data_IF_576707034414
#
_entry.id   IF_576707034414
#
_cell.length_a   1.000
_cell.length_b   1.000
_cell.length_c   1.000
_cell.angle_alpha   90.00
_cell.angle_beta   90.00
_cell.angle_gamma   90.00
#
_symmetry.space_group_name_H-M   'P 1'
#
loop_
_entity.id
_entity.type
_entity.pdbx_description
1 polymer ?
#
# COMPACT_ATOMS: atom_id res chain seq x y z
N UNK A 1 -26.15 7.61 -66.65
CA UNK A 1 -26.82 6.11 -66.69
C UNK A 1 -25.05 5.41 -66.36
N UNK A 2 -25.30 4.46 -65.72
CA UNK A 2 -24.25 3.33 -65.71
C UNK A 2 -22.73 3.42 -65.26
N UNK A 3 -22.23 2.83 -64.07
CA UNK A 3 -21.93 1.35 -63.92
C UNK A 3 -20.56 1.52 -64.23
N UNK A 4 -19.33 1.11 -63.19
CA UNK A 4 -18.78 0.12 -63.18
C UNK A 4 -17.24 0.56 -63.50
N UNK A 5 -16.06 0.66 -62.57
CA UNK A 5 -15.07 0.25 -63.75
C UNK A 5 -13.93 -0.03 -61.51
N UNK A 6 -14.19 -1.47 -62.05
CA UNK A 6 -13.07 -2.29 -61.28
C UNK A 6 -11.56 -2.34 -61.83
N UNK A 7 -10.44 -2.31 -61.14
CA UNK A 7 -9.09 -1.58 -61.70
C UNK A 7 -8.30 -2.43 -60.62
N UNK A 8 -8.11 -3.82 -60.35
CA UNK A 8 -7.31 -4.42 -59.67
C UNK A 8 -5.74 -4.49 -60.67
N UNK A 9 -4.84 -4.22 -60.54
CA UNK A 9 -3.44 -4.98 -61.23
C UNK A 9 -2.15 -4.96 -60.11
N UNK A 10 -1.80 -5.77 -60.22
CA UNK A 10 -0.35 -5.61 -58.89
C UNK A 10 0.59 -5.62 -59.77
N UNK A 11 1.58 -5.25 -58.99
CA UNK A 11 3.38 -5.34 -59.62
C UNK A 11 4.45 -4.42 -58.40
N UNK A 12 4.53 -5.83 -57.57
CA UNK A 12 5.77 -6.03 -57.47
C UNK A 12 6.77 -5.34 -57.38
N UNK A 13 7.85 -5.63 -56.18
CA UNK A 13 9.16 -5.56 -55.92
C UNK A 13 9.51 -3.88 -55.61
N UNK A 14 9.70 -3.21 -54.18
CA UNK A 14 11.00 -2.90 -54.01
C UNK A 14 11.28 -3.34 -52.83
N UNK A 15 12.04 -4.48 -52.04
CA UNK A 15 12.83 -4.70 -50.81
C UNK A 15 13.73 -3.55 -50.36
N UNK A 16 13.09 -2.99 -49.08
CA UNK A 16 14.26 -2.41 -48.04
C UNK A 16 13.55 -2.91 -46.74
N UNK A 17 14.74 -3.04 -46.43
CA UNK A 17 15.28 -3.69 -44.76
C UNK A 17 14.19 -3.30 -44.19
N UNK A 18 13.26 -4.19 -43.36
CA UNK A 18 13.09 -3.35 -42.05
C UNK A 18 13.59 -5.07 -40.55
N UNK A 19 15.29 -5.24 -40.66
CA UNK A 19 15.09 -5.77 -39.23
C UNK A 19 14.86 -4.68 -38.57
N UNK A 20 14.76 -5.60 -37.06
CA UNK A 20 14.67 -5.16 -36.05
C UNK A 20 14.02 -3.88 -35.36
N UNK A 21 12.85 -4.57 -34.87
CA UNK A 21 12.03 -4.10 -33.61
C UNK A 21 11.92 -5.27 -32.30
N UNK A 22 12.90 -5.57 -31.97
CA UNK A 22 13.02 -6.59 -30.74
C UNK A 22 13.85 -5.68 -29.51
N UNK A 23 13.13 -4.67 -29.08
CA UNK A 23 13.60 -4.26 -28.09
C UNK A 23 12.95 -5.42 -26.86
N UNK A 24 13.92 -6.66 -26.58
CA UNK A 24 14.75 -6.86 -25.98
C UNK A 24 14.16 -6.35 -24.33
N UNK A 25 13.44 -7.09 -23.53
CA UNK A 25 13.80 -6.86 -22.39
C UNK A 25 14.55 -6.22 -21.32
N UNK A 26 13.84 -5.58 -20.59
CA UNK A 26 14.47 -4.09 -19.46
C UNK A 26 15.79 -4.89 -18.95
N UNK A 27 16.28 -5.05 -19.27
CA UNK A 27 17.55 -6.00 -18.85
C UNK A 27 17.20 -5.24 -16.65
N UNK A 28 17.06 -6.34 -16.28
CA UNK A 28 17.44 -6.30 -14.79
C UNK A 28 18.66 -5.37 -14.49
N UNK A 29 18.73 -4.43 -14.17
CA UNK A 29 19.76 -3.24 -13.84
C UNK A 29 19.46 -2.49 -13.13
N UNK A 30 19.14 -2.86 -11.90
CA UNK A 30 19.16 -2.27 -10.56
C UNK A 30 20.55 -2.01 -10.68
N UNK A 31 21.04 -0.72 -10.66
CA UNK A 31 22.87 -0.16 -10.54
C UNK A 31 23.40 -0.87 -8.93
N UNK A 32 23.70 -2.02 -9.02
CA UNK A 32 23.77 -2.72 -8.12
C UNK A 32 25.38 -1.39 -7.79
N UNK A 33 25.75 -1.28 -8.35
CA UNK A 33 27.57 -0.40 -7.77
C UNK A 33 27.03 0.71 -7.12
N UNK A 34 26.23 0.76 -6.76
CA UNK A 34 25.89 2.15 -5.41
C UNK A 34 25.52 1.57 -4.53
N UNK A 35 25.20 0.38 -4.13
CA UNK A 35 24.66 -0.39 -3.08
C UNK A 35 25.85 -0.89 -2.13
N UNK A 36 25.97 -0.47 -0.97
CA UNK A 36 26.73 -0.25 0.16
C UNK A 36 25.27 -1.39 1.26
N UNK A 37 25.55 -2.45 1.76
CA UNK A 37 25.19 -2.86 2.99
C UNK A 37 26.03 -2.98 4.04
N UNK A 38 25.59 -2.39 5.00
CA UNK A 38 26.25 -2.82 6.81
C UNK A 38 25.53 -3.36 6.93
N UNK A 39 26.09 -5.04 7.55
CA UNK A 39 24.79 -5.97 8.50
C UNK A 39 25.08 -5.52 9.62
N UNK A 40 23.85 -5.18 10.53
CA UNK A 40 23.27 -5.34 11.43
C UNK A 40 24.88 -5.77 12.74
N UNK A 41 25.58 -5.04 13.23
CA UNK A 41 26.74 -5.62 14.24
C UNK A 41 26.40 -7.02 14.81
N UNK A 42 27.03 -7.93 15.41
CA UNK A 42 26.39 -8.83 15.78
C UNK A 42 25.85 -8.69 17.53
N UNK A 43 24.57 -7.94 17.76
CA UNK A 43 24.36 -7.71 18.91
C UNK A 43 23.71 -9.08 19.79
N UNK A 44 25.05 -9.55 20.37
CA UNK A 44 24.59 -11.12 21.45
C UNK A 44 23.95 -10.35 22.42
N UNK A 45 22.55 -10.86 22.50
CA UNK A 45 21.39 -10.51 23.72
C UNK A 45 21.31 -8.71 23.21
N UNK A 46 19.63 -9.08 23.52
CA UNK A 46 18.93 -8.62 24.08
C UNK A 46 17.60 -9.21 24.72
N UNK A 47 18.48 -9.66 25.95
CA UNK A 47 17.13 -10.38 27.06
C UNK A 47 18.37 -10.04 28.01
N UNK A 48 18.80 -8.99 29.17
CA UNK A 48 19.09 -8.43 30.55
C UNK A 48 19.41 -7.40 30.61
N UNK A 49 18.68 -6.39 31.17
CA UNK A 49 18.73 -5.33 31.64
C UNK A 49 19.97 -5.12 32.48
N UNK A 50 20.81 -4.03 32.93
CA UNK A 50 22.02 -3.62 33.64
C UNK A 50 21.07 -2.95 34.66
N UNK A 51 20.99 -3.24 35.62
CA UNK A 51 20.66 -3.06 37.15
C UNK A 51 21.52 -1.69 37.41
N UNK A 52 20.94 -1.01 37.53
CA UNK A 52 21.35 0.93 38.42
C UNK A 52 20.22 1.15 39.42
N UNK A 53 20.99 1.33 40.75
CA UNK A 53 20.04 1.46 41.95
C UNK A 53 19.11 2.81 41.67
N UNK A 54 17.85 3.11 42.25
CA UNK A 54 17.78 3.82 43.01
C UNK A 54 15.98 3.40 43.50
N UNK A 55 15.61 4.05 44.64
CA UNK A 55 14.34 3.93 46.02
C UNK A 55 13.15 3.23 45.10
N UNK A 56 12.89 2.70 46.07
CA UNK A 56 11.11 2.28 45.66
C UNK A 56 10.22 3.27 45.94
N UNK A 57 9.40 3.63 44.61
CA UNK A 57 8.53 3.94 44.37
C UNK A 57 7.06 2.42 44.41
N UNK A 58 5.73 2.77 44.71
CA UNK A 58 4.78 1.86 44.38
C UNK A 58 4.31 1.48 43.20
N UNK A 59 4.38 0.12 43.26
CA UNK A 59 4.29 -0.81 42.35
C UNK A 59 3.03 0.01 41.39
N UNK A 60 3.17 0.33 39.77
CA UNK A 60 1.97 -0.05 39.18
C UNK A 60 2.08 -1.12 37.85
N UNK A 61 1.35 -2.48 38.37
CA UNK A 61 0.99 -3.08 37.23
C UNK A 61 1.22 -3.01 35.98
N UNK A 62 2.31 -3.17 35.78
CA UNK A 62 2.30 -3.39 34.19
C UNK A 62 1.56 -4.12 33.64
N UNK A 63 0.91 -4.04 32.83
CA UNK A 63 0.70 -5.43 31.82
C UNK A 63 1.50 -5.44 30.73
N UNK A 64 1.90 -6.09 30.43
CA UNK A 64 2.81 -6.60 29.91
C UNK A 64 1.54 -7.07 28.50
N UNK A 65 1.36 -6.54 27.63
CA UNK A 65 0.49 -6.57 26.49
C UNK A 65 1.41 -7.56 25.40
N UNK A 66 0.92 -8.60 25.07
CA UNK A 66 1.38 -9.92 24.51
C UNK A 66 1.71 -8.91 23.12
N UNK A 67 3.09 -9.11 22.62
CA UNK A 67 4.05 -8.76 21.52
C UNK A 67 3.19 -9.23 20.37
N UNK A 68 3.13 -8.20 19.21
CA UNK A 68 1.69 -8.63 17.91
C UNK A 68 3.08 -10.18 17.59
N UNK A 69 2.09 -10.97 17.15
CA UNK A 69 2.13 -12.35 16.22
C UNK A 69 1.97 -12.04 15.03
N UNK A 70 3.40 -12.96 14.64
CA UNK A 70 3.78 -12.48 13.18
C UNK A 70 2.60 -12.91 11.82
N UNK A 71 1.82 -12.96 12.44
CA UNK A 71 0.44 -13.95 11.25
C UNK A 71 -0.41 -12.44 11.41
N UNK A 72 -0.17 -11.33 12.67
CA UNK A 72 -0.67 -9.99 12.23
C UNK A 72 -0.28 -9.31 10.81
N UNK A 73 0.70 -9.47 9.97
CA UNK A 73 0.53 -8.70 8.89
C UNK A 73 -0.30 -9.04 7.98
N UNK A 74 -1.13 -8.05 7.28
CA UNK A 74 -2.19 -7.30 6.09
C UNK A 74 -1.59 -7.19 5.10
N UNK A 75 -1.92 -7.94 3.83
CA UNK A 75 -2.81 -7.47 2.88
C UNK A 75 -4.12 -7.23 2.59
N UNK A 76 -4.39 -5.72 2.15
CA UNK A 76 -6.12 -5.13 1.72
C UNK A 76 -5.87 -4.64 0.54
N UNK A 77 -7.11 -4.90 -0.33
CA UNK A 77 -7.33 -4.53 -1.23
C UNK A 77 -8.37 -3.63 -1.26
N UNK A 78 -8.83 -2.32 -2.18
CA UNK A 78 -10.06 -2.03 -1.79
C UNK A 78 -11.02 -1.98 -2.99
N UNK A 79 -11.98 -2.73 -2.90
CA UNK A 79 -12.83 -3.38 -3.78
C UNK A 79 -13.87 -1.91 -4.29
N UNK A 80 -14.71 -1.53 -3.47
CA UNK A 80 -14.91 -0.07 -4.05
C UNK A 80 -14.78 1.15 -2.90
N UNK A 81 -15.20 2.93 -3.25
CA UNK A 81 -15.19 3.72 -2.39
C UNK A 81 -16.61 4.27 -2.82
N UNK A 82 -17.38 4.75 -2.04
CA UNK A 82 -18.52 5.30 -1.79
C UNK A 82 -18.02 6.69 -1.27
N UNK A 83 -18.80 8.28 -1.53
CA UNK A 83 -18.80 9.24 -0.89
C UNK A 83 -20.25 9.69 -1.01
N UNK A 84 -20.44 9.82 0.32
CA UNK A 84 -21.76 9.91 1.44
C UNK A 84 -21.44 11.78 1.55
N UNK A 85 -22.23 12.27 1.25
CA UNK A 85 -23.18 13.72 2.32
C UNK A 85 -22.36 13.39 3.56
N UNK A 86 -22.13 14.81 3.61
CA UNK A 86 -20.98 15.12 5.21
C UNK A 86 -21.64 16.50 6.01
N UNK A 87 -22.31 16.75 6.54
CA UNK A 87 -22.73 15.74 7.66
C UNK A 87 -23.16 14.21 6.73
N UNK A 88 -23.53 13.29 7.34
CA UNK A 88 -24.99 12.09 6.87
C UNK A 88 -26.28 12.95 7.20
N UNK A 89 -27.11 12.46 6.52
CA UNK A 89 -28.38 12.99 6.66
C UNK A 89 -28.91 11.80 7.86
N UNK A 90 -29.63 12.36 8.91
CA UNK A 90 -30.76 11.61 9.87
C UNK A 90 -31.28 10.74 9.26
N UNK A 91 -30.82 9.43 10.26
CA UNK A 91 -31.22 8.30 10.11
C UNK A 91 -31.08 7.82 8.57
N UNK A 92 -29.33 8.21 7.83
CA UNK A 92 -29.16 7.15 7.29
C UNK A 92 -28.49 6.19 8.04
N UNK A 93 -28.76 4.89 7.24
CA UNK A 93 -28.18 3.59 7.83
C UNK A 93 -26.28 3.59 7.50
N UNK A 94 -25.86 3.05 8.79
CA UNK A 94 -24.60 2.39 8.92
C UNK A 94 -24.62 1.26 9.01
N UNK A 95 -23.67 0.53 8.65
CA UNK A 95 -22.88 0.99 6.53
C UNK A 95 -24.36 1.02 5.81
N UNK A 96 -24.01 1.73 4.88
CA UNK A 96 -25.61 2.40 3.87
C UNK A 96 -25.02 1.39 2.71
N UNK A 97 -23.82 1.13 2.10
CA UNK A 97 -23.46 0.74 1.05
C UNK A 97 -24.14 -0.69 0.66
N UNK A 98 -24.13 -1.13 1.77
CA UNK A 98 -24.61 -2.87 1.67
C UNK A 98 -26.32 -2.92 1.14
N UNK A 99 -27.03 -2.12 1.26
CA UNK A 99 -28.44 -2.34 1.08
C UNK A 99 -29.18 -1.20 -0.43
N UNK A 100 -27.69 -0.89 -0.94
CA UNK A 100 -28.17 -0.09 -2.39
C UNK A 100 -28.71 -0.30 -3.31
N UNK A 101 -28.71 -1.99 -3.13
CA UNK A 101 -30.10 -2.57 -4.45
C UNK A 101 -31.32 -2.06 -4.20
N UNK A 102 -31.69 -2.45 -2.67
CA UNK A 102 -33.16 -1.92 -2.01
C UNK A 102 -33.91 -0.87 -1.90
N UNK A 103 -32.47 -0.01 -0.87
CA UNK A 103 -32.81 1.20 -0.62
C UNK A 103 -31.77 2.26 -0.85
N UNK A 104 -31.83 3.40 -1.95
CA UNK A 104 -30.71 4.30 -2.55
C UNK A 104 -31.43 5.85 -2.29
N UNK A 105 -31.80 6.27 -0.85
CA UNK A 105 -32.26 7.81 -1.02
C UNK A 105 -31.05 8.75 -1.52
N UNK A 106 -30.24 8.34 -1.03
CA UNK A 106 -28.92 9.42 -1.28
C UNK A 106 -29.00 9.70 -3.13
N UNK A 107 -29.02 8.61 -3.77
CA UNK A 107 -29.35 8.30 -5.49
C UNK A 107 -27.73 8.20 -5.72
N UNK A 108 -27.42 7.22 -4.72
CA UNK A 108 -25.32 6.69 -5.31
C UNK A 108 -25.79 5.93 -6.93
N UNK A 109 -24.86 6.02 -6.83
CA UNK A 109 -24.64 4.47 -8.93
C UNK A 109 -25.18 3.14 -7.69
N UNK A 110 -26.12 2.25 -8.74
CA UNK A 110 -26.48 1.18 -7.87
C UNK A 110 -25.00 0.33 -8.14
N UNK A 111 -23.98 0.20 -8.80
CA UNK A 111 -23.16 -0.06 -9.03
C UNK A 111 -21.67 0.15 -8.17
N UNK A 112 -20.92 -1.10 -7.71
CA UNK A 112 -19.62 -0.62 -7.10
C UNK A 112 -18.43 -0.59 -8.32
N UNK A 113 -18.24 0.88 -7.61
CA UNK A 113 -16.85 1.64 -8.19
C UNK A 113 -15.56 1.40 -7.87
N UNK A 114 -14.44 1.14 -8.43
CA UNK A 114 -13.38 1.34 -7.83
C UNK A 114 -12.38 1.82 -8.95
N UNK A 115 -12.53 3.60 -8.55
CA UNK A 115 -11.40 4.18 -9.92
C UNK A 115 -9.57 4.18 -9.05
N UNK A 116 -9.43 3.27 -8.27
CA UNK A 116 -7.87 3.07 -8.35
C UNK A 116 -7.64 1.53 -8.34
N UNK A 117 -6.11 1.11 -8.12
CA UNK A 117 -6.00 -0.32 -8.00
C UNK A 117 -5.28 0.35 -7.02
N UNK A 118 -6.13 0.21 -5.30
CA UNK A 118 -5.51 0.72 -4.19
C UNK A 118 -5.19 -0.61 -3.70
N UNK A 119 -3.78 -0.30 -2.96
CA UNK A 119 -3.39 -1.65 -1.80
C UNK A 119 -2.59 -1.28 -0.80
N UNK A 120 -2.91 -1.90 0.17
CA UNK A 120 -2.37 -1.95 1.50
C UNK A 120 -1.45 -2.63 1.94
N UNK A 121 -0.49 -2.39 2.55
CA UNK A 121 0.54 -3.52 3.25
C UNK A 121 0.79 -2.71 4.28
N UNK A 122 0.30 -4.26 5.62
CA UNK A 122 0.19 -3.73 7.12
C UNK A 122 1.59 -4.42 7.88
N UNK A 123 2.37 -4.12 8.46
CA UNK A 123 3.25 -4.99 9.17
C UNK A 123 2.39 -5.62 10.13
N UNK A 124 3.09 -6.52 10.91
CA UNK A 124 2.95 -6.99 12.32
C UNK A 124 2.85 -5.98 13.42
N UNK A 125 3.91 -5.03 13.06
CA UNK A 125 3.68 -3.81 14.54
C UNK A 125 2.51 -2.90 13.83
N UNK A 126 2.06 -3.15 12.89
CA UNK A 126 0.86 -1.92 12.40
C UNK A 126 1.59 -0.60 11.48
N UNK A 127 2.76 -1.00 11.18
CA UNK A 127 3.64 -0.09 10.26
C UNK A 127 2.71 -0.74 8.48
N UNK A 128 2.43 0.58 8.20
CA UNK A 128 1.47 0.36 6.76
C UNK A 128 2.17 1.63 5.66
N UNK A 129 1.90 1.23 4.52
CA UNK A 129 1.70 1.57 3.80
C UNK A 129 0.65 1.11 2.65
N UNK A 130 0.06 2.63 2.16
CA UNK A 130 -1.28 2.89 1.35
C UNK A 130 -0.56 3.75 -0.17
N UNK A 131 -0.96 2.69 -1.27
CA UNK A 131 -0.58 3.31 -2.37
C UNK A 131 -1.68 3.21 -3.21
N UNK A 132 -2.40 4.22 -3.59
CA UNK A 132 -3.50 4.53 -4.83
C UNK A 132 -3.06 5.18 -6.17
N UNK A 133 -3.34 4.13 -6.83
CA UNK A 133 -3.13 5.13 -8.74
C UNK A 133 -4.21 4.79 -9.50
N UNK A 134 -4.94 5.74 -10.04
CA UNK A 134 -5.57 5.64 -10.49
C UNK A 134 -5.79 4.96 -11.92
N UNK A 135 -6.60 3.65 -11.63
CA UNK A 135 -6.68 3.07 -12.94
C UNK A 135 -7.31 3.89 -14.18
N UNK A 136 -7.23 3.18 -15.54
CA UNK A 136 -7.42 3.96 -16.82
C UNK A 136 -8.81 3.95 -17.16
N UNK A 137 -9.25 5.16 -17.31
CA UNK A 137 -10.51 5.74 -17.23
C UNK A 137 -11.54 5.27 -18.74
N UNK A 138 -10.40 4.86 -19.98
CA UNK A 138 -10.78 4.69 -20.83
C UNK A 138 -10.93 3.04 -21.23
N UNK A 139 -12.04 2.17 -21.59
CA UNK A 139 -11.63 0.82 -21.73
C UNK A 139 -10.98 0.22 -23.18
N UNK A 140 -11.04 1.49 -23.91
CA UNK A 140 -10.68 1.04 -25.78
C UNK A 140 -8.99 0.70 -25.41
N UNK A 141 -7.95 0.99 -24.45
CA UNK A 141 -6.61 1.08 -24.30
C UNK A 141 -6.75 0.48 -22.87
N UNK A 142 -6.21 -0.45 -22.50
CA UNK A 142 -5.92 -0.53 -20.85
C UNK A 142 -4.05 -0.26 -20.84
N UNK A 143 -4.33 1.45 -20.49
CA UNK A 143 -2.87 1.90 -20.55
C UNK A 143 -2.57 0.98 -19.12
N UNK A 144 -1.32 0.43 -19.23
CA UNK A 144 -0.51 -0.47 -17.68
C UNK A 144 -1.05 1.02 -16.65
N UNK A 145 -0.55 0.51 -15.36
CA UNK A 145 0.06 1.05 -14.41
C UNK A 145 0.88 1.97 -14.96
N UNK A 146 1.16 3.15 -14.29
CA UNK A 146 2.55 4.16 -15.02
C UNK A 146 3.48 3.14 -14.04
N UNK A 147 4.69 3.21 -14.35
CA UNK A 147 5.59 1.92 -14.72
C UNK A 147 7.22 2.81 -14.66
N UNK A 148 6.98 4.18 -15.08
CA UNK A 148 8.63 4.60 -15.82
C UNK A 148 8.81 6.27 -15.25
N UNK A 149 8.11 6.43 -13.97
CA UNK A 149 7.78 7.40 -13.17
C UNK A 149 7.53 8.94 -13.82
N UNK A 150 6.82 8.97 -14.86
CA UNK A 150 6.78 10.72 -15.25
C UNK A 150 5.44 10.70 -15.38
N UNK A 151 4.01 9.98 -14.66
CA UNK A 151 2.92 10.46 -14.57
C UNK A 151 2.27 11.01 -13.23
N UNK A 152 2.40 11.39 -12.92
CA UNK A 152 2.35 12.33 -11.25
C UNK A 152 1.32 12.27 -11.02
N UNK A 153 0.22 13.19 -12.06
CA UNK A 153 -1.08 12.58 -11.66
C UNK A 153 -2.19 11.33 -11.60
N UNK A 154 -1.27 10.47 -12.09
CA UNK A 154 -1.67 8.93 -11.98
C UNK A 154 -2.00 8.48 -10.38
N UNK A 155 -1.13 9.03 -9.77
CA UNK A 155 -1.20 8.67 -8.20
C UNK A 155 -2.16 9.69 -7.81
N UNK A 156 -3.36 8.75 -7.22
CA UNK A 156 -4.36 9.44 -6.30
C UNK A 156 -4.22 10.02 -5.37
N UNK A 157 -3.66 8.97 -4.20
CA UNK A 157 -2.69 9.52 -2.81
C UNK A 157 -1.84 8.37 -2.59
N UNK A 158 -0.75 8.32 -1.85
CA UNK A 158 -0.06 7.43 -0.93
C UNK A 158 0.37 7.91 0.18
N UNK A 159 0.41 7.13 1.15
CA UNK A 159 0.82 7.90 2.85
C UNK A 159 1.08 6.60 3.23
N UNK A 160 2.20 6.87 4.18
CA UNK A 160 2.28 5.42 5.20
C UNK A 160 2.52 6.24 6.66
N UNK A 161 2.67 4.80 7.49
CA UNK A 161 2.45 5.21 9.06
C UNK A 161 2.28 4.51 9.97
N UNK A 162 1.88 4.53 10.86
CA UNK A 162 1.83 3.63 11.95
C UNK A 162 -0.18 3.52 12.15
N UNK A 163 -1.32 2.34 12.46
CA UNK A 163 -1.90 2.13 12.44
C UNK A 163 -2.67 1.85 13.88
N UNK A 164 -3.87 2.03 14.57
CA UNK A 164 -4.20 1.38 15.70
C UNK A 164 -5.80 0.95 15.69
N UNK A 165 -6.09 0.01 15.95
CA UNK A 165 -7.77 -0.12 15.77
C UNK A 165 -7.86 -1.00 17.52
N UNK A 166 -8.92 -0.65 18.00
CA UNK A 166 -9.97 -0.78 19.31
C UNK A 166 -11.21 -1.01 19.13
N UNK A 167 -11.73 -2.04 19.63
CA UNK A 167 -13.19 -2.39 19.82
C UNK A 167 -14.11 -1.37 20.26
N UNK A 168 -14.85 -1.44 19.22
CA UNK A 168 -15.67 0.22 20.24
C UNK A 168 -17.54 -0.91 19.97
N UNK A 169 -18.21 -0.20 21.46
CA UNK A 169 -19.37 -0.66 21.07
C UNK A 169 -20.72 0.75 20.25
N UNK A 170 -21.74 -0.20 19.34
CA UNK A 170 -22.49 0.34 18.80
C UNK A 170 -23.49 0.84 19.68
N UNK A 171 -24.12 2.12 19.39
CA UNK A 171 -25.50 2.40 20.54
C UNK A 171 -26.17 1.86 20.14
N UNK A 172 -27.15 0.86 20.99
CA UNK A 172 -28.52 0.31 20.99
C UNK A 172 -29.57 1.35 20.15
N UNK A 173 -30.12 0.36 18.79
CA UNK A 173 -31.28 1.19 18.48
C UNK A 173 -31.78 0.77 19.13
N UNK A 174 -33.14 1.78 19.04
CA UNK A 174 -34.70 1.40 19.62
C UNK A 174 -35.36 0.43 18.92
N UNK A 175 -35.05 -0.13 17.54
CA UNK A 175 -34.98 -1.05 16.36
C UNK A 175 -34.89 -2.19 17.01
N UNK A 176 -36.15 -3.03 17.62
CA UNK A 176 -35.13 -4.59 18.13
C UNK A 176 -34.99 -5.61 16.68
N UNK A 177 -35.35 -5.00 15.24
CA UNK A 177 -34.84 -5.68 14.09
C UNK A 177 -33.77 -5.26 13.59
N UNK A 178 -32.98 -4.28 14.22
CA UNK A 178 -31.86 -4.16 13.57
C UNK A 178 -30.43 -5.33 13.79
N UNK A 179 -29.85 -5.62 12.80
CA UNK A 179 -28.40 -6.81 12.70
C UNK A 179 -27.39 -5.80 13.59
N UNK A 180 -27.67 -6.86 15.14
CA UNK A 180 -26.57 -6.68 15.92
C UNK A 180 -25.08 -6.34 15.43
N UNK A 181 -24.14 -5.66 14.88
CA UNK A 181 -22.69 -5.56 14.55
C UNK A 181 -21.91 -6.07 15.74
N UNK A 182 -21.50 -7.36 15.25
CA UNK A 182 -20.16 -8.01 16.49
C UNK A 182 -18.84 -7.34 15.52
N UNK A 183 -17.93 -7.47 16.75
CA UNK A 183 -16.78 -6.73 16.31
C UNK A 183 -15.99 -5.75 15.65
N UNK A 184 -16.85 -4.74 15.51
CA UNK A 184 -16.72 -3.55 14.97
C UNK A 184 -15.26 -2.95 16.07
N UNK A 185 -14.18 -2.08 15.11
CA UNK A 185 -13.72 -1.54 15.88
C UNK A 185 -13.55 -0.29 15.20
N UNK A 186 -12.93 0.68 16.11
CA UNK A 186 -12.54 2.61 15.13
C UNK A 186 -11.03 2.24 15.20
N UNK A 187 -10.72 2.23 13.88
CA UNK A 187 -9.00 2.60 13.51
C UNK A 187 -8.67 3.57 13.00
N UNK A 188 -7.65 4.47 13.51
CA UNK A 188 -6.50 5.34 13.04
C UNK A 188 -5.75 5.35 12.26
N UNK A 189 -5.58 5.97 11.48
CA UNK A 189 -4.11 5.87 11.19
C UNK A 189 -2.92 7.20 10.93
N UNK A 190 -1.85 6.85 11.81
CA UNK A 190 -1.29 8.12 11.62
C UNK A 190 -0.49 8.23 10.95
N UNK A 191 0.00 9.23 10.10
CA UNK A 191 0.71 9.61 8.97
C UNK A 191 2.03 10.20 9.22
N UNK A 192 2.41 9.11 8.81
CA UNK A 192 4.16 9.60 8.91
C UNK A 192 5.01 10.41 7.64
N UNK A 193 4.48 9.96 6.61
CA UNK A 193 4.51 10.07 4.97
C UNK A 193 3.51 10.33 4.43
N UNK A 194 2.78 11.39 3.76
CA UNK A 194 1.82 11.75 2.93
C UNK A 194 2.27 12.68 1.53
N UNK A 195 2.06 11.94 0.68
CA UNK A 195 1.93 13.02 -0.68
C UNK A 195 1.38 13.78 -1.00
N UNK A 196 0.46 14.20 -0.06
CA UNK A 196 -0.31 15.78 -0.20
C UNK A 196 0.34 16.88 0.98
N UNK A 197 1.22 16.32 1.69
CA UNK A 197 1.50 16.96 2.50
C UNK A 197 3.14 16.97 2.71
N UNK A 198 4.11 18.18 2.90
CA UNK A 198 5.93 17.84 2.75
C UNK A 198 5.78 17.19 3.99
N UNK A 199 7.21 16.70 3.92
CA UNK A 199 8.04 16.01 4.96
C UNK A 199 8.26 16.89 6.18
N UNK A 200 7.56 16.33 7.36
CA UNK A 200 7.41 17.26 8.76
C UNK A 200 6.50 18.62 8.78
N UNK A 201 5.54 18.19 7.66
CA UNK A 201 4.00 18.92 8.21
C UNK A 201 3.40 18.40 9.53
N UNK A 202 2.75 19.23 10.10
CA UNK A 202 2.09 19.46 11.71
C UNK A 202 0.65 19.20 11.00
N UNK A 203 0.24 19.50 9.87
CA UNK A 203 -1.29 19.47 9.71
C UNK A 203 -1.58 18.59 8.80
N UNK A 204 -1.15 16.99 8.86
CA UNK A 204 -1.67 16.22 8.06
C UNK A 204 -3.30 16.10 9.14
N UNK A 205 -4.44 15.71 8.59
CA UNK A 205 -5.76 15.17 8.85
C UNK A 205 -5.63 14.07 9.33
N UNK A 206 -6.48 14.40 10.69
CA UNK A 206 -6.71 12.59 11.05
C UNK A 206 -7.29 11.98 10.08
N UNK A 207 -6.73 10.78 9.77
CA UNK A 207 -7.26 9.57 9.05
C UNK A 207 -7.93 8.60 10.05
N UNK A 208 -9.13 8.29 9.82
CA UNK A 208 -10.09 7.63 10.97
C UNK A 208 -11.22 6.73 10.21
N UNK A 209 -11.66 5.47 10.82
CA UNK A 209 -12.68 5.09 10.44
C UNK A 209 -13.31 3.83 11.39
N UNK A 210 -14.35 4.04 11.37
CA UNK A 210 -15.42 2.64 11.91
C UNK A 210 -15.42 1.26 11.52
N UNK A 211 -15.13 0.40 11.57
CA UNK A 211 -14.37 -1.05 10.48
C UNK A 211 -15.75 -2.11 11.02
N UNK A 212 -16.53 -2.75 10.12
CA UNK A 212 -17.72 -3.74 9.78
C UNK A 212 -17.23 -4.67 9.41
N UNK A 213 -16.91 -5.25 10.14
CA UNK A 213 -16.62 -6.99 9.61
C UNK A 213 -17.67 -7.56 8.83
N UNK A 214 -17.71 -7.68 7.44
CA UNK A 214 -18.70 -8.36 6.36
C UNK A 214 -18.80 -9.58 6.71
N UNK A 215 -17.58 -10.02 6.11
CA UNK A 215 -16.63 -11.48 6.20
C UNK A 215 -15.65 -11.83 6.74
N UNK A 216 -15.24 -13.30 6.69
CA UNK A 216 -13.82 -13.11 7.38
C UNK A 216 -13.04 -12.60 6.66
N UNK A 217 -13.27 -12.61 4.91
CA UNK A 217 -11.88 -11.49 4.45
C UNK A 217 -12.43 -10.33 3.84
N UNK A 218 -13.84 -9.47 4.51
CA UNK A 218 -14.30 -8.55 4.15
C UNK A 218 -14.30 -7.39 5.34
N UNK A 219 -14.03 -6.57 5.10
CA UNK A 219 -14.27 -5.42 5.91
C UNK A 219 -14.92 -3.96 5.18
N UNK A 220 -15.84 -3.23 5.66
CA UNK A 220 -15.93 -1.90 5.27
C UNK A 220 -15.53 -0.82 6.26
N UNK A 221 -15.10 -0.38 5.82
CA UNK A 221 -14.84 1.12 6.54
C UNK A 221 -15.82 2.25 6.11
N UNK A 222 -15.90 2.63 7.27
CA UNK A 222 -17.09 3.78 7.51
C UNK A 222 -16.46 4.86 8.35
N UNK A 223 -16.05 6.34 7.32
CA UNK A 223 -14.72 7.59 7.71
C UNK A 223 -15.37 8.67 7.30
N UNK A 224 -14.58 10.04 7.29
CA UNK A 224 -14.78 11.12 6.57
C UNK A 224 -13.69 11.71 6.59
N UNK A 225 -13.33 12.46 5.79
CA UNK A 225 -12.11 13.29 4.97
C UNK A 225 -12.44 14.39 4.21
N UNK A 226 -11.93 15.11 4.44
CA UNK A 226 -11.41 16.44 3.53
C UNK A 226 -10.88 15.66 1.95
N UNK A 227 -11.81 16.58 0.97
CA UNK A 227 -11.76 15.35 -0.48
C UNK A 227 -11.36 16.70 -1.09
N UNK A 228 -9.76 16.54 -1.61
CA UNK A 228 -9.65 17.86 -2.31
C UNK A 228 -10.16 18.26 -3.48
N UNK A 229 -10.38 17.50 -4.66
CA UNK A 229 -11.08 17.62 -6.01
C UNK A 229 -12.61 18.29 -5.89
N UNK A 230 -13.52 17.85 -4.60
CA UNK A 230 -14.57 18.61 -4.09
C UNK A 230 -14.49 19.93 -2.89
N UNK A 231 -13.24 20.07 -2.39
CA UNK A 231 -12.74 21.09 -1.75
C UNK A 231 -13.85 20.97 -0.83
N UNK A 232 -14.50 19.74 -0.14
CA UNK A 232 -14.89 19.68 0.90
C UNK A 232 -15.00 18.36 1.56
N UNK A 233 -15.33 18.30 2.48
CA UNK A 233 -15.49 17.08 3.96
C UNK A 233 -16.23 16.13 3.50
N UNK A 234 -16.38 15.01 2.90
CA UNK A 234 -16.82 13.74 2.53
C UNK A 234 -16.91 12.75 3.92
N UNK A 235 -18.20 11.73 4.13
CA UNK A 235 -18.22 10.71 4.64
C UNK A 235 -17.73 9.83 3.55
N UNK A 236 -17.08 8.48 3.80
CA UNK A 236 -16.62 7.96 2.53
C UNK A 236 -17.49 6.04 3.04
N UNK A 237 -17.26 4.84 2.60
CA UNK A 237 -17.75 3.30 2.77
C UNK A 237 -16.24 3.63 1.67
N UNK A 238 -14.95 2.52 2.17
CA UNK A 238 -14.34 1.72 1.52
C UNK A 238 -14.41 0.15 2.08
N UNK A 239 -14.60 -0.50 0.70
CA UNK A 239 -14.88 -1.90 1.24
C UNK A 239 -13.56 -2.40 0.66
N UNK A 240 -13.30 -2.95 2.02
CA UNK A 240 -11.61 -3.77 1.98
C UNK A 240 -11.77 -5.24 1.92
N UNK A 241 -11.35 -5.71 0.72
CA UNK A 241 -10.47 -7.07 0.91
C UNK A 241 -9.17 -7.46 1.59
N UNK A 242 -9.04 -8.84 2.54
CA UNK A 242 -7.74 -9.52 2.76
C UNK A 242 -7.63 -10.22 1.85
N UNK A 243 -6.49 -10.04 1.59
CA UNK A 243 -5.76 -11.02 0.76
C UNK A 243 -4.15 -11.63 1.53
N UNK A 244 -4.46 -13.39 1.38
CA UNK A 244 -3.43 -14.13 2.27
C UNK A 244 -2.51 -13.92 1.54
N UNK A 245 -1.37 -13.74 2.42
CA UNK A 245 -0.15 -13.33 2.01
C UNK A 245 0.54 -14.89 1.35
N UNK A 246 1.46 -15.03 0.64
CA UNK A 246 2.07 -15.58 -0.14
C UNK A 246 3.36 -16.16 0.47
N UNK A 247 3.99 -16.82 0.89
CA UNK A 247 5.76 -17.36 0.18
C UNK A 247 5.69 -16.93 -1.14
N UNK A 248 7.17 -16.68 -1.03
CA UNK A 248 8.01 -16.16 -2.23
C UNK A 248 8.99 -16.96 -2.64
N UNK A 249 9.50 -17.72 -1.24
CA UNK A 249 10.55 -18.53 -1.39
C UNK A 249 10.56 -20.14 -1.43
N UNK A 250 11.51 -21.00 -1.29
CA UNK A 250 11.60 -22.34 -1.70
C UNK A 250 10.84 -23.23 -0.16
N UNK A 251 11.27 -22.42 1.33
CA UNK A 251 11.19 -22.85 2.45
C UNK A 251 9.68 -22.73 2.80
N UNK A 252 8.70 -22.09 2.08
CA UNK A 252 7.28 -21.67 2.18
C UNK A 252 6.91 -20.78 2.91
N UNK A 253 7.56 -20.02 3.59
CA UNK A 253 7.43 -19.34 4.45
C UNK A 253 7.38 -17.86 4.38
N UNK A 254 6.59 -17.22 4.90
CA UNK A 254 5.75 -15.81 4.19
C UNK A 254 7.18 -14.93 4.87
N UNK A 255 7.32 -13.49 4.40
CA UNK A 255 7.73 -12.80 5.01
C UNK A 255 7.63 -11.48 4.66
N UNK A 256 7.75 -10.42 6.10
CA UNK A 256 7.30 -9.17 6.33
C UNK A 256 8.72 -8.32 6.39
N UNK A 257 8.71 -7.29 5.51
CA UNK A 257 10.22 -6.47 6.02
C UNK A 257 9.40 -4.94 5.75
N UNK A 258 10.05 -4.18 6.99
CA UNK A 258 10.12 -2.91 6.97
C UNK A 258 11.40 -2.17 6.84
N UNK A 259 11.54 -1.09 5.81
CA UNK A 259 12.62 -0.42 5.13
C UNK A 259 12.20 0.87 6.16
N UNK A 260 13.19 1.74 6.89
CA UNK A 260 12.46 3.05 6.76
C UNK A 260 14.05 3.92 6.46
N UNK A 261 14.07 5.24 6.22
CA UNK A 261 14.99 6.43 5.46
C UNK A 261 14.21 7.39 6.53
N UNK A 262 15.54 7.89 7.30
CA UNK A 262 14.73 9.85 7.87
C UNK A 262 16.18 10.60 8.18
N UNK A 263 16.02 11.54 6.80
CA UNK A 263 16.92 12.31 6.97
C UNK A 263 16.07 13.92 7.21
N UNK A 264 15.50 14.12 7.97
CA UNK A 264 14.85 15.35 8.64
C UNK A 264 15.39 16.59 7.91
N UNK A 265 16.63 16.74 8.66
CA UNK A 265 17.55 17.69 8.13
C UNK A 265 17.39 18.14 6.62
N UNK A 266 17.80 17.09 5.81
CA UNK A 266 17.52 17.04 4.44
C UNK A 266 16.16 17.44 3.45
N UNK A 267 15.08 17.27 4.57
CA UNK A 267 13.82 16.78 4.38
C UNK A 267 13.35 15.83 3.96
N UNK A 268 14.01 14.67 3.82
CA UNK A 268 13.84 13.52 2.91
C UNK A 268 13.33 12.32 4.40
N UNK A 269 12.46 11.62 4.00
CA UNK A 269 11.89 10.51 4.97
C UNK A 269 11.36 9.59 3.28
N UNK A 270 11.14 7.91 4.00
CA UNK A 270 10.71 6.85 3.10
C UNK A 270 10.46 5.94 3.84
N UNK A 271 9.38 4.85 3.34
CA UNK A 271 9.54 3.76 4.05
C UNK A 271 8.91 2.85 3.05
N UNK A 272 9.32 1.50 3.39
CA UNK A 272 8.99 0.16 2.53
C UNK A 272 8.58 -0.91 3.00
N UNK A 273 7.56 -1.27 2.87
CA UNK A 273 6.64 -2.67 3.35
C UNK A 273 7.12 -3.52 2.40
N UNK A 274 7.63 -5.02 3.02
CA UNK A 274 7.28 -6.08 2.32
C UNK A 274 6.30 -6.81 3.13
N UNK A 275 5.69 -7.86 2.40
CA UNK A 275 4.28 -8.77 3.27
C UNK A 275 4.06 -9.62 2.02
N UNK A 276 4.87 -11.07 2.25
CA UNK A 276 4.59 -11.87 1.46
C UNK A 276 4.88 -11.61 -0.20
N UNK A 277 4.12 -11.69 -1.14
CA UNK A 277 3.87 -11.74 -2.67
C UNK A 277 4.11 -9.63 -3.07
N UNK A 278 3.90 -9.14 -2.24
CA UNK A 278 4.11 -7.75 -2.42
C UNK A 278 5.02 -7.18 -1.73
N UNK A 279 5.54 -5.95 -2.41
CA UNK A 279 6.27 -5.03 -1.71
C UNK A 279 5.95 -2.92 -2.30
N UNK A 280 5.50 -2.31 -1.48
CA UNK A 280 5.45 -0.92 -1.65
C UNK A 280 6.69 0.27 -1.17
N UNK A 281 6.80 0.98 -1.51
CA UNK A 281 7.77 1.87 -1.22
C UNK A 281 7.25 3.07 -1.34
N UNK A 282 7.34 4.06 -0.53
CA UNK A 282 7.12 5.74 -0.44
C UNK A 282 8.32 6.30 -0.35
N UNK A 283 8.79 7.68 -0.79
CA UNK A 283 9.61 8.27 -0.42
C UNK A 283 9.24 9.78 -0.69
N UNK A 284 9.58 10.85 -0.03
CA UNK A 284 9.07 11.83 0.37
C UNK A 284 10.21 13.14 0.53
N UNK A 285 10.66 13.73 -0.47
CA UNK A 285 11.50 14.48 -0.46
C UNK A 285 10.76 16.44 -0.93
N UNK A 286 10.88 17.03 0.66
CA UNK A 286 10.02 18.03 0.75
C UNK A 286 8.63 17.84 0.35
N UNK A 287 8.30 18.44 -1.10
CA UNK A 287 6.70 17.99 -1.37
C UNK A 287 6.78 17.20 -2.34
N UNK A 288 7.65 16.92 -3.03
CA UNK A 288 7.68 15.69 -3.81
C UNK A 288 7.86 13.89 -3.49
N UNK A 289 6.76 13.25 -4.19
CA UNK A 289 6.27 12.46 -3.48
C UNK A 289 7.37 11.14 -5.20
N UNK A 290 7.59 10.07 -4.77
CA UNK A 290 7.78 9.08 -5.47
C UNK A 290 7.26 7.49 -4.73
N UNK A 291 6.74 6.89 -5.48
CA UNK A 291 6.46 5.26 -4.97
C UNK A 291 6.67 4.44 -6.11
N UNK A 292 6.64 3.29 -5.63
CA UNK A 292 7.17 2.30 -6.48
C UNK A 292 6.19 0.95 -5.70
N UNK A 293 5.56 -0.28 -6.85
CA UNK A 293 4.59 -1.19 -5.99
C UNK A 293 5.16 -2.53 -6.83
N UNK A 294 5.42 -3.58 -6.47
CA UNK A 294 6.38 -5.03 -6.78
C UNK A 294 5.77 -5.77 -6.22
N UNK A 295 5.51 -7.17 -7.46
CA UNK A 295 4.81 -8.37 -7.31
C UNK A 295 5.17 -8.75 -7.83
N UNK A 296 5.43 -10.53 -6.94
CA UNK A 296 6.03 -11.44 -7.43
C UNK A 296 5.30 -12.45 -8.13
N UNK A 297 5.89 -12.95 -9.12
CA UNK A 297 5.01 -13.34 -9.93
C UNK A 297 6.29 -14.79 -10.59
N UNK A 298 5.38 -15.77 -10.01
CA UNK A 298 5.85 -17.58 -9.69
C UNK A 298 6.27 -17.96 -11.13
N UNK A 299 5.72 -17.05 -12.56
CA UNK A 299 6.09 -17.72 -13.56
C UNK A 299 7.07 -16.88 -14.32
N UNK A 300 7.78 -16.08 -13.95
CA UNK A 300 8.67 -15.30 -14.49
C UNK A 300 10.21 -15.15 -13.93
N UNK A 301 10.91 -15.37 -15.09
CA UNK A 301 12.39 -15.55 -14.44
C UNK A 301 12.88 -17.04 -13.91
N UNK A 302 13.85 -17.07 -14.97
CA UNK A 302 14.44 -18.49 -14.83
C UNK A 302 15.79 -17.88 -13.64
N UNK A 303 15.52 -18.35 -12.53
CA UNK A 303 16.48 -18.23 -11.87
C UNK A 303 16.08 -18.27 -10.21
N UNK A 304 17.04 -17.23 -9.59
CA UNK A 304 17.06 -17.13 -7.80
C UNK A 304 15.47 -16.21 -7.64
N UNK A 305 15.29 -16.00 -6.97
CA UNK A 305 13.66 -15.55 -6.12
C UNK A 305 13.52 -13.97 -6.54
N UNK A 306 14.93 -12.96 -6.58
CA UNK A 306 14.66 -12.01 -6.86
C UNK A 306 14.33 -11.28 -8.07
N UNK A 307 14.74 -12.59 -9.49
CA UNK A 307 14.31 -12.60 -10.65
C UNK A 307 12.88 -12.39 -10.93
N UNK A 308 12.31 -12.96 -9.52
CA UNK A 308 10.61 -12.84 -10.34
C UNK A 308 9.88 -12.09 -9.67
N UNK A 309 10.07 -11.22 -8.85
CA UNK A 309 9.53 -9.75 -8.78
C UNK A 309 9.51 -8.88 -9.57
N UNK A 310 8.52 -8.39 -9.70
CA UNK A 310 8.22 -7.22 -11.12
C UNK A 310 7.90 -6.40 -10.37
N UNK A 311 8.30 -5.06 -11.05
CA UNK A 311 7.54 -3.77 -10.34
C UNK A 311 6.41 -3.30 -11.87
N UNK A 312 5.49 -3.49 -11.01
CA UNK A 312 4.01 -2.96 -11.39
C UNK A 312 3.31 -1.70 -11.47
N UNK A 313 3.70 -0.87 -10.34
CA UNK A 313 3.96 0.53 -10.50
C UNK A 313 4.64 1.39 -10.16
N UNK A 314 5.16 2.67 -10.87
CA UNK A 314 6.13 3.62 -10.28
C UNK A 314 5.38 4.77 -11.07
N UNK A 315 5.85 6.02 -9.83
CA UNK A 315 5.23 7.51 -9.76
C UNK A 315 6.58 8.32 -9.53
N UNK A 316 7.27 9.27 -10.07
CA UNK A 316 7.92 10.04 -9.25
C UNK A 316 9.75 9.37 -10.42
N UNK A 317 10.56 10.64 -9.52
CA UNK A 317 11.95 10.28 -9.75
C UNK A 317 13.04 9.26 -9.32
N UNK A 318 12.65 10.05 -7.91
CA UNK A 318 13.61 9.44 -7.07
C UNK A 318 13.84 7.97 -6.21
N UNK A 319 15.14 7.46 -6.50
CA UNK A 319 15.10 5.58 -6.18
C UNK A 319 14.96 5.32 -5.06
N UNK A 320 14.01 4.24 -5.18
CA UNK A 320 13.81 3.27 -3.72
C UNK A 320 14.94 2.36 -3.87
N UNK A 321 14.65 1.50 -2.86
CA UNK A 321 15.78 0.53 -2.62
C UNK A 321 14.99 -0.55 -2.96
N UNK A 322 13.39 -0.64 -3.26
CA UNK A 322 12.59 -2.23 -3.04
C UNK A 322 12.73 -3.28 -3.08
N UNK A 323 14.24 -3.65 -4.23
CA UNK A 323 14.49 -4.49 -4.77
C UNK A 323 15.23 -5.65 -3.71
N UNK A 324 15.77 -4.83 -3.23
CA UNK A 324 17.00 -5.39 -1.80
C UNK A 324 16.15 -5.91 -0.90
N UNK A 325 15.44 -5.38 -0.59
CA UNK A 325 14.02 -6.13 0.54
C UNK A 325 13.82 -7.85 -0.60
N UNK A 326 14.35 -8.05 -1.41
CA UNK A 326 14.05 -9.34 -2.22
C UNK A 326 15.38 -10.65 -1.98
N UNK A 327 16.11 -9.88 -0.98
CA UNK A 327 17.29 -10.45 -1.18
C UNK A 327 18.12 -10.68 0.19
N UNK A 328 18.31 -12.06 0.41
CA UNK A 328 18.07 -12.69 2.38
C UNK A 328 19.16 -11.26 3.02
N UNK A 329 20.25 -11.45 2.00
CA UNK A 329 21.51 -10.71 2.96
C UNK A 329 21.27 -9.09 3.32
N UNK A 330 19.99 -9.17 2.91
CA UNK A 330 19.45 -7.51 4.04
C UNK A 330 18.51 -8.17 4.49
N UNK A 331 17.83 -9.20 4.73
CA UNK A 331 16.67 -9.33 5.81
C UNK A 331 16.95 -9.48 7.16
N UNK A 332 17.67 -8.52 7.87
CA UNK A 332 17.85 -8.36 8.91
C UNK A 332 17.43 -6.94 9.73
N UNK A 333 16.85 -6.81 10.84
CA UNK A 333 16.91 -6.03 11.67
C UNK A 333 18.13 -5.08 12.17
N UNK A 334 18.20 -4.20 12.13
CA UNK A 334 19.54 -3.12 12.15
C UNK A 334 20.36 -2.97 10.95
N UNK A 335 20.09 -4.08 10.27
CA UNK A 335 21.07 -3.56 8.55
C UNK A 335 20.56 -2.37 7.81
N UNK A 336 21.98 -1.79 7.36
CA UNK A 336 21.74 -0.50 7.14
C UNK A 336 22.08 -0.44 5.73
N UNK A 337 21.49 -0.10 4.88
CA UNK A 337 21.83 -0.27 3.20
C UNK A 337 21.86 1.45 3.07
N UNK A 338 23.65 2.05 2.30
CA UNK A 338 23.45 3.17 1.86
C UNK A 338 22.97 3.02 0.63
N UNK A 339 21.92 3.42 0.22
CA UNK A 339 21.82 4.12 -1.37
C UNK A 339 21.66 4.87 -1.92
N UNK A 340 22.53 5.59 -3.38
CA UNK A 340 23.12 6.83 -3.26
C UNK A 340 23.47 7.72 -1.77
N UNK A 341 22.58 8.63 -1.78
CA UNK A 341 22.93 9.83 -0.70
C UNK A 341 22.22 9.76 0.51
N UNK A 342 21.37 8.57 0.76
CA UNK A 342 20.83 7.95 1.56
C UNK A 342 20.80 6.74 2.50
N UNK A 343 20.90 6.71 3.58
CA UNK A 343 20.86 5.37 4.42
C UNK A 343 19.19 4.81 4.73
N UNK A 344 19.18 3.50 4.73
CA UNK A 344 17.76 2.93 4.44
C UNK A 344 18.07 1.89 6.07
N UNK A 345 17.78 1.75 6.65
CA UNK A 345 17.34 0.91 8.21
C UNK A 345 16.45 -0.39 8.20
N UNK A 346 16.69 -1.40 7.91
CA UNK A 346 15.78 -2.06 8.42
C UNK A 346 15.17 -2.08 10.13
N UNK A 347 14.11 -1.79 9.97
CA UNK A 347 13.53 -1.93 11.62
C UNK A 347 12.12 -2.78 11.94
N UNK A 348 12.28 -3.84 10.78
CA UNK A 348 11.09 -4.83 11.28
C UNK A 348 11.45 -6.24 10.24
N UNK A 349 11.93 -7.05 10.42
CA UNK A 349 12.13 -8.15 9.66
C UNK A 349 11.14 -9.26 10.55
N UNK A 350 10.21 -10.26 9.80
CA UNK A 350 9.26 -11.36 10.18
C UNK A 350 9.22 -12.12 9.06
N UNK A 351 9.31 -13.80 9.63
CA UNK A 351 9.47 -14.88 9.00
C UNK A 351 8.56 -15.75 9.42
N UNK A 352 6.85 -16.33 8.79
CA UNK A 352 6.47 -17.09 9.83
C UNK A 352 5.92 -18.14 7.98
N UNK A 353 5.53 -19.34 8.93
CA UNK A 353 4.74 -20.79 7.55
C UNK A 353 3.43 -20.31 7.67
#
# INVERSE_FOLDING_TARGET
>A
MDSSGNLSTAAELASEQFDNNSDAASSCGSDSSQITVTPADSVSSMASSPEALALPGPAVPHSSAPGPVADSANISVREYIYFLPYPLPAGTPVPYSLDLANNNPLNLPPHQFEPTSTLVLTSPNRTFVDIRFFKPFAPAHSTPLPNQGGERERLEWAFAGTSASHAITLPETDNEEEESWEGVTHSTWTHWLDSRHAVGSSNIPVDEGDMYPIASDLTLEHGHAFQPMVNAYKTHEEMWRDVAARSTNSSGSKICVVMRLQADAAGVRGLIVRVGQYCQGIVMQGGYCTVERWEFDEGKGDGEEAAKWVRTARVGDQHLPCGTTFRPEVLAVGTVLKYHDYEWTVEEMWEWV
#
